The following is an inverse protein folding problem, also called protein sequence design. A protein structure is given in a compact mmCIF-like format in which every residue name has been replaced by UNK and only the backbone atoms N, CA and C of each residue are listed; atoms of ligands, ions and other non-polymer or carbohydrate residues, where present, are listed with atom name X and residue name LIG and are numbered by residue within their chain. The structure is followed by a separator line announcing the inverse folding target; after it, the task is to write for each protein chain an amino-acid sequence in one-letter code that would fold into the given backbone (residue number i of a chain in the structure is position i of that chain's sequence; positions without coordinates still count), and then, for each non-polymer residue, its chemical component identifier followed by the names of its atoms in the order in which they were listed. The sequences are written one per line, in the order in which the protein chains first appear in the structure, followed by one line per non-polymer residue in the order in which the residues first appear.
data_IF_952479665750
#
_entry.id   IF_952479665750
#
_cell.length_a   1.000
_cell.length_b   1.000
_cell.length_c   1.000
_cell.angle_alpha   90.00
_cell.angle_beta   90.00
_cell.angle_gamma   90.00
#
_symmetry.space_group_name_H-M   'P 1'
#
loop_
_entity.id
_entity.type
_entity.pdbx_description
1 polymer ?
#
# COMPACT_ATOMS: atom_id res chain seq x y z
N UNK A 1 9.89 -25.87 -20.41
CA UNK A 1 8.96 -26.80 -21.02
C UNK A 1 7.19 -26.09 -21.26
N UNK A 2 6.99 -25.41 -21.81
CA UNK A 2 5.86 -24.33 -21.91
C UNK A 2 4.54 -25.12 -23.01
N UNK A 3 3.42 -25.30 -22.30
CA UNK A 3 2.28 -25.81 -23.16
C UNK A 3 0.90 -24.19 -22.85
N UNK A 4 1.04 -23.71 -23.76
CA UNK A 4 0.01 -22.64 -24.22
C UNK A 4 -1.31 -23.68 -25.21
N UNK A 5 -2.65 -23.27 -24.03
CA UNK A 5 -3.86 -23.36 -24.35
C UNK A 5 -4.23 -22.88 -25.41
N UNK A 6 -4.74 -23.93 -26.95
CA UNK A 6 -5.27 -23.79 -27.40
C UNK A 6 -6.58 -23.07 -27.46
N UNK A 7 -7.03 -22.00 -27.83
CA UNK A 7 -8.39 -21.62 -28.36
C UNK A 7 -8.29 -21.00 -29.68
N UNK A 8 -9.58 -21.52 -30.94
CA UNK A 8 -9.75 -21.35 -31.81
C UNK A 8 -9.44 -20.22 -32.72
N UNK A 9 -8.85 -20.46 -33.87
CA UNK A 9 -8.19 -19.76 -34.91
C UNK A 9 -9.66 -19.41 -35.84
N UNK A 10 -9.52 -17.49 -35.61
CA UNK A 10 -10.08 -17.24 -37.11
C UNK A 10 -8.70 -16.33 -37.49
N UNK A 11 -8.80 -16.99 -39.01
CA UNK A 11 -7.80 -16.24 -40.11
C UNK A 11 -7.98 -14.58 -39.84
N UNK A 12 -7.28 -13.71 -39.27
CA UNK A 12 -7.26 -12.12 -40.06
C UNK A 12 -6.22 -11.79 -39.41
N UNK A 13 -4.75 -12.13 -40.37
CA UNK A 13 -3.37 -11.33 -40.44
C UNK A 13 -3.90 -9.58 -40.22
N UNK A 14 -4.35 -9.44 -38.92
CA UNK A 14 -3.79 -7.79 -38.52
C UNK A 14 -2.28 -8.17 -38.26
N UNK A 15 -1.25 -7.51 -38.79
CA UNK A 15 0.30 -7.21 -38.66
C UNK A 15 -0.38 -6.19 -37.30
N UNK A 16 -0.65 -6.18 -36.28
CA UNK A 16 -1.18 -5.16 -35.34
C UNK A 16 0.23 -5.46 -34.72
N UNK A 17 1.24 -4.17 -34.88
CA UNK A 17 2.15 -3.75 -34.35
C UNK A 17 1.93 -3.93 -32.56
N UNK A 18 2.81 -4.65 -31.96
CA UNK A 18 2.43 -5.56 -30.50
C UNK A 18 2.14 -3.68 -30.00
N UNK A 19 1.31 -3.18 -29.31
CA UNK A 19 1.09 -2.02 -28.65
C UNK A 19 2.05 -2.44 -27.76
N UNK A 20 3.53 -1.62 -27.61
CA UNK A 20 4.35 -1.44 -26.70
C UNK A 20 3.89 -0.59 -25.33
N UNK A 21 2.55 0.13 -25.42
CA UNK A 21 2.47 1.01 -24.35
C UNK A 21 1.67 0.26 -22.81
N UNK A 22 2.35 0.17 -21.83
CA UNK A 22 1.98 0.21 -20.70
C UNK A 22 1.03 1.06 -19.91
N UNK A 23 0.34 0.95 -19.72
CA UNK A 23 -1.65 1.81 -18.63
C UNK A 23 -0.97 1.28 -17.34
N UNK A 24 -0.30 2.51 -16.70
CA UNK A 24 -0.12 2.49 -15.49
C UNK A 24 -1.31 2.79 -14.95
N UNK A 25 -1.83 1.78 -13.42
CA UNK A 25 -2.85 3.38 -12.52
C UNK A 25 -1.78 3.81 -11.78
N UNK A 26 -2.47 4.69 -11.55
CA UNK A 26 -2.32 5.78 -10.50
C UNK A 26 -3.59 6.19 -9.55
N UNK A 27 -2.94 6.21 -8.38
CA UNK A 27 -4.03 6.43 -7.74
C UNK A 27 -3.65 8.17 -6.46
N UNK A 28 -4.93 8.97 -6.64
CA UNK A 28 -4.91 10.14 -6.17
C UNK A 28 -4.12 11.14 -7.57
N UNK A 29 -4.43 12.68 -7.08
CA UNK A 29 -3.85 12.93 -8.39
C UNK A 29 -2.28 13.91 -7.91
N UNK A 30 -1.75 12.98 -7.09
CA UNK A 30 -0.08 12.83 -6.55
C UNK A 30 0.45 12.07 -7.59
N UNK A 31 -0.20 10.81 -7.41
CA UNK A 31 0.26 9.84 -8.50
C UNK A 31 0.20 9.87 -9.67
N UNK A 32 -0.92 10.41 -10.16
CA UNK A 32 -1.31 11.17 -11.22
C UNK A 32 -0.67 11.75 -11.87
N UNK A 33 -0.03 12.93 -11.45
CA UNK A 33 0.69 14.02 -11.72
C UNK A 33 2.17 13.20 -11.88
N UNK A 34 2.70 12.35 -10.76
CA UNK A 34 4.49 12.06 -11.07
C UNK A 34 4.17 10.45 -12.38
N UNK A 35 3.11 10.16 -12.86
CA UNK A 35 2.77 9.28 -13.92
C UNK A 35 2.62 9.82 -15.20
N UNK A 36 2.75 11.07 -15.11
CA UNK A 36 2.44 11.99 -16.56
C UNK A 36 3.85 12.45 -16.14
N UNK A 37 4.53 12.95 -15.19
CA UNK A 37 5.77 13.27 -15.73
C UNK A 37 6.53 11.73 -16.34
N UNK A 38 6.66 10.83 -15.50
CA UNK A 38 7.46 9.66 -15.85
C UNK A 38 7.45 9.30 -17.28
N UNK A 39 5.95 9.38 -17.69
CA UNK A 39 5.65 9.06 -19.20
C UNK A 39 6.56 10.25 -19.93
N UNK A 40 6.25 11.59 -19.57
CA UNK A 40 6.82 12.52 -20.75
C UNK A 40 8.75 12.59 -20.75
N UNK A 41 9.23 12.34 -19.71
CA UNK A 41 10.16 11.64 -19.18
C UNK A 41 10.70 10.45 -20.45
N UNK A 42 10.38 9.67 -20.34
CA UNK A 42 10.03 8.18 -20.79
C UNK A 42 10.22 8.61 -22.18
N UNK A 43 9.32 9.51 -23.19
CA UNK A 43 9.11 9.61 -23.82
C UNK A 43 10.85 10.09 -24.47
N UNK A 44 11.50 10.92 -23.98
CA UNK A 44 12.66 11.77 -24.00
C UNK A 44 13.45 10.42 -24.31
N UNK A 45 13.76 9.69 -23.42
CA UNK A 45 15.26 8.98 -23.06
C UNK A 45 15.33 7.81 -23.97
N UNK A 46 13.76 7.12 -24.28
CA UNK A 46 13.43 5.57 -25.30
C UNK A 46 13.90 6.10 -26.93
N UNK A 47 13.67 5.15 -27.46
CA UNK A 47 13.87 5.24 -28.96
C UNK A 47 12.35 5.19 -29.51
N UNK A 48 12.05 5.65 -30.76
CA UNK A 48 10.86 5.61 -30.83
C UNK A 48 9.80 4.54 -31.03
N UNK A 49 10.62 2.98 -31.20
CA UNK A 49 10.00 1.60 -31.51
C UNK A 49 9.96 1.33 -29.83
N UNK A 50 10.48 1.81 -28.79
CA UNK A 50 11.05 1.52 -27.15
C UNK A 50 9.51 1.65 -26.01
N UNK A 51 9.49 1.09 -25.37
CA UNK A 51 8.38 0.78 -24.86
C UNK A 51 7.53 2.08 -24.26
N UNK A 52 6.29 2.48 -24.36
CA UNK A 52 5.40 3.61 -23.83
C UNK A 52 4.68 3.71 -22.39
N UNK A 53 4.06 4.74 -21.83
CA UNK A 53 4.01 4.42 -20.43
C UNK A 53 2.29 5.38 -21.18
N UNK A 54 1.12 5.13 -20.49
CA UNK A 54 -0.14 5.70 -20.17
C UNK A 54 -0.39 5.81 -18.66
N UNK A 55 -1.05 6.65 -18.38
CA UNK A 55 -1.55 6.73 -17.11
C UNK A 55 -2.66 6.84 -16.97
N UNK A 56 -3.55 5.54 -16.40
CA UNK A 56 -4.79 5.38 -15.87
C UNK A 56 -5.23 5.90 -14.55
N UNK A 57 -5.87 6.44 -13.90
CA UNK A 57 -6.06 7.80 -12.83
C UNK A 57 -7.76 6.96 -11.89
N UNK A 58 -7.39 6.16 -10.80
CA UNK A 58 -8.23 5.40 -9.60
C UNK A 58 -8.68 6.19 -8.77
N UNK A 59 -9.50 6.35 -7.49
CA UNK A 59 -9.57 6.70 -6.38
C UNK A 59 -8.94 5.81 -5.17
N UNK A 60 -8.60 4.57 -5.49
CA UNK A 60 -8.20 3.45 -4.38
C UNK A 60 -7.54 2.57 -4.77
N UNK A 61 -6.78 1.81 -4.42
CA UNK A 61 -5.76 0.88 -5.24
C UNK A 61 -6.72 -0.62 -5.22
N UNK A 62 -7.89 -0.76 -4.69
CA UNK A 62 -9.16 -1.47 -4.98
C UNK A 62 -9.27 -1.64 -6.21
N UNK A 63 -9.64 -0.04 -6.68
CA UNK A 63 -10.28 0.35 -8.09
C UNK A 63 -9.16 -0.02 -9.06
N UNK A 64 -7.75 0.46 -8.31
CA UNK A 64 -6.78 -0.61 -9.89
C UNK A 64 -6.78 -1.44 -10.16
N UNK A 65 -6.76 -2.63 -8.72
CA UNK A 65 -7.19 -3.81 -9.12
C UNK A 65 -8.00 -4.33 -9.83
N UNK A 66 -9.18 -4.11 -9.59
CA UNK A 66 -10.30 -3.89 -10.30
C UNK A 66 -10.10 -3.78 -12.04
N UNK A 67 -9.29 -2.66 -12.18
CA UNK A 67 -9.39 -1.93 -13.54
C UNK A 67 -8.33 -2.71 -14.80
N UNK A 68 -7.17 -3.14 -13.92
CA UNK A 68 -6.23 -4.10 -14.08
C UNK A 68 -7.20 -5.42 -14.59
N UNK A 69 -7.22 -6.17 -13.80
CA UNK A 69 -8.37 -7.75 -14.06
C UNK A 69 -9.45 -6.98 -15.17
N UNK A 70 -10.35 -5.87 -15.20
CA UNK A 70 -11.30 -5.68 -16.51
C UNK A 70 -10.39 -5.13 -17.91
N UNK A 71 -9.11 -4.88 -17.72
CA UNK A 71 -8.04 -4.61 -18.74
C UNK A 71 -8.12 -3.03 -18.88
N UNK A 72 -8.64 -2.58 -18.10
CA UNK A 72 -8.87 -1.19 -17.90
C UNK A 72 -7.22 -0.88 -18.14
N UNK A 73 -6.36 -1.08 -17.21
CA UNK A 73 -4.95 -0.89 -17.19
C UNK A 73 -4.08 -2.14 -17.37
N UNK A 74 -2.63 -2.08 -17.33
CA UNK A 74 -1.94 -3.19 -16.88
C UNK A 74 -1.13 -3.33 -16.13
N UNK A 75 -0.59 -2.11 -15.23
CA UNK A 75 0.15 -2.42 -14.31
C UNK A 75 -0.02 -0.96 -12.79
N UNK A 76 0.28 -1.83 -11.66
CA UNK A 76 0.42 -1.18 -11.07
C UNK A 76 1.41 -1.59 -9.68
N UNK A 77 1.64 -0.40 -8.63
CA UNK A 77 2.50 -1.69 -7.72
C UNK A 77 1.65 -1.36 -6.26
N UNK A 78 1.80 -2.74 -6.04
CA UNK A 78 0.97 -2.97 -4.83
C UNK A 78 2.26 -3.50 -3.48
N UNK A 79 1.70 -3.20 -2.08
CA UNK A 79 2.02 -3.49 -0.77
C UNK A 79 1.75 -4.88 -0.75
N UNK A 80 2.68 -5.54 -0.13
CA UNK A 80 3.00 -7.55 -0.44
C UNK A 80 1.61 -7.87 0.32
N UNK A 81 1.08 -7.25 1.29
CA UNK A 81 -0.70 -7.62 1.32
C UNK A 81 -1.58 -7.25 0.57
N UNK A 82 -1.60 -5.96 -0.04
CA UNK A 82 -2.75 -6.21 -1.34
C UNK A 82 -2.17 -7.08 -2.47
N UNK A 83 -1.15 -7.51 -2.57
CA UNK A 83 -0.56 -8.49 -3.71
C UNK A 83 -1.50 -9.66 -3.32
N UNK A 84 -1.71 -10.43 -2.23
CA UNK A 84 -2.48 -11.35 -1.93
C UNK A 84 -4.07 -11.19 -2.42
N UNK A 85 -4.99 -10.11 -1.95
CA UNK A 85 -6.29 -9.89 -2.75
C UNK A 85 -6.17 -9.88 -3.73
N UNK A 86 -5.56 -9.36 -5.01
CA UNK A 86 -5.16 -9.12 -5.91
C UNK A 86 -4.91 -10.47 -6.68
N UNK A 87 -4.44 -11.49 -6.16
CA UNK A 87 -4.11 -12.61 -6.63
C UNK A 87 -5.56 -13.44 -6.56
N UNK A 88 -6.35 -13.19 -5.60
CA UNK A 88 -7.79 -13.91 -5.29
C UNK A 88 -8.47 -13.70 -6.54
N UNK A 89 -9.27 -14.89 -6.64
CA UNK A 89 -10.55 -14.58 -7.69
C UNK A 89 -11.36 -13.47 -6.87
N UNK A 90 -12.27 -12.72 -8.30
CA UNK A 90 -12.01 -12.94 -9.76
C UNK A 90 -10.72 -12.06 -9.85
N UNK A 91 -9.75 -11.40 -9.14
CA UNK A 91 -9.16 -10.71 -9.77
C UNK A 91 -7.58 -11.11 -10.64
N UNK A 92 -7.01 -12.21 -9.99
CA UNK A 92 -5.91 -13.80 -10.91
C UNK A 92 -5.26 -12.53 -10.48
N UNK A 93 -4.67 -11.33 -10.49
CA UNK A 93 -3.68 -10.94 -10.76
C UNK A 93 -2.33 -11.39 -10.63
N UNK A 94 -0.85 -11.44 -11.08
CA UNK A 94 -0.03 -11.69 -10.71
C UNK A 94 1.18 -11.02 -10.22
N UNK A 95 2.40 -10.89 -9.25
CA UNK A 95 3.32 -10.18 -8.97
C UNK A 95 4.24 -10.60 -10.41
N UNK A 96 4.80 -9.28 -11.41
CA UNK A 96 5.31 -9.49 -12.53
C UNK A 96 6.95 -8.76 -12.30
N UNK A 97 7.02 -7.81 -11.24
CA UNK A 97 8.25 -7.23 -11.25
C UNK A 97 8.17 -6.71 -9.53
N UNK A 98 9.32 -6.82 -9.07
CA UNK A 98 9.71 -6.65 -7.65
C UNK A 98 10.43 -5.40 -7.26
N UNK A 99 10.10 -4.23 -6.19
CA UNK A 99 10.81 -3.28 -6.22
C UNK A 99 12.35 -3.78 -5.13
N UNK A 100 13.41 -3.56 -5.03
CA UNK A 100 14.41 -3.91 -4.49
C UNK A 100 14.96 -2.51 -3.38
N UNK A 101 15.31 -3.03 -2.26
CA UNK A 101 16.03 -1.85 -1.41
C UNK A 101 17.00 -2.19 -1.07
N UNK A 102 17.40 -1.59 0.19
CA UNK A 102 19.42 -1.35 -0.12
C UNK A 102 20.30 -0.70 -0.95
N UNK A 103 21.37 -1.38 -1.28
CA UNK A 103 22.18 -1.00 -2.79
C UNK A 103 21.90 -2.18 -4.00
N UNK A 104 22.42 -1.33 -4.97
CA UNK A 104 22.65 -2.63 -6.21
C UNK A 104 23.07 -3.58 -6.39
N UNK A 105 24.79 -3.41 -5.37
CA UNK A 105 25.12 -4.51 -4.98
C UNK A 105 24.79 -5.26 -4.30
N UNK A 106 24.12 -4.87 -3.40
CA UNK A 106 23.41 -6.05 -1.79
C UNK A 106 21.83 -5.65 -1.85
N UNK A 107 21.51 -5.83 -3.46
CA UNK A 107 19.60 -5.66 -3.24
C UNK A 107 19.02 -6.60 -2.25
N UNK A 108 17.65 -6.04 -1.50
CA UNK A 108 17.07 -7.01 -0.56
C UNK A 108 15.68 -6.59 -1.32
N UNK A 109 14.97 -7.78 -1.47
CA UNK A 109 13.34 -7.68 -1.96
C UNK A 109 12.69 -7.64 -0.90
N UNK A 110 13.26 -7.23 0.34
CA UNK A 110 12.47 -7.68 1.64
C UNK A 110 12.21 -6.44 2.64
N UNK A 111 11.28 -6.26 3.57
CA UNK A 111 12.19 -5.09 4.26
C UNK A 111 11.37 -5.39 5.64
N UNK A 112 11.81 -4.97 6.77
CA UNK A 112 11.11 -5.01 8.55
C UNK A 112 10.49 -4.53 8.59
N UNK A 113 8.97 -4.92 8.95
CA UNK A 113 7.90 -3.79 9.50
C UNK A 113 8.39 -3.87 11.38
N UNK A 114 8.12 -2.52 11.71
CA UNK A 114 8.55 -2.45 12.74
C UNK A 114 7.29 -1.81 13.95
N UNK A 115 7.25 -1.36 14.88
CA UNK A 115 6.70 -0.49 15.71
C UNK A 115 7.52 0.36 16.41
N UNK A 116 6.82 1.84 15.41
CA UNK A 116 7.76 3.00 16.30
C UNK A 116 7.19 3.84 17.35
N UNK A 117 7.41 3.77 18.36
CA UNK A 117 7.06 5.01 19.73
C UNK A 117 7.61 5.84 19.74
N UNK A 118 7.36 7.09 20.58
CA UNK A 118 7.78 8.03 21.32
C UNK A 118 8.86 7.63 22.60
N UNK A 119 10.02 8.41 22.28
CA UNK A 119 11.04 7.95 23.87
C UNK A 119 10.37 8.97 24.86
N UNK A 120 9.97 7.67 26.15
CA UNK A 120 9.63 8.03 27.47
C UNK A 120 8.19 7.29 27.46
N UNK A 121 7.66 6.42 26.38
CA UNK A 121 6.79 6.02 26.66
C UNK A 121 6.91 4.97 27.60
N UNK A 122 6.30 4.25 28.59
CA UNK A 122 6.12 3.14 29.21
C UNK A 122 4.70 2.11 29.14
N UNK A 123 5.14 1.67 27.92
CA UNK A 123 4.55 0.47 27.37
C UNK A 123 5.26 -0.17 26.40
N UNK A 124 5.11 -1.81 26.38
CA UNK A 124 5.74 -2.57 25.39
C UNK A 124 4.66 -3.06 24.55
N UNK A 125 5.34 -3.88 23.49
CA UNK A 125 4.16 -4.57 22.40
C UNK A 125 3.29 -5.16 23.10
N UNK A 126 3.52 -6.06 24.23
CA UNK A 126 2.01 -6.65 24.84
C UNK A 126 1.15 -5.63 26.02
N UNK A 127 1.51 -4.33 26.06
CA UNK A 127 0.65 -3.56 26.61
C UNK A 127 0.53 -2.28 25.40
N UNK A 128 -0.13 -2.75 24.24
CA UNK A 128 -0.75 -2.34 23.63
C UNK A 128 -2.68 -1.34 23.96
N UNK A 129 -3.17 -2.68 24.63
CA UNK A 129 -4.31 -2.76 24.63
C UNK A 129 -4.95 -1.03 25.39
N UNK A 130 -5.70 -0.52 24.64
CA UNK A 130 -6.15 0.94 25.11
C UNK A 130 -5.00 2.25 24.88
N UNK A 131 -3.98 1.50 23.87
CA UNK A 131 -3.31 2.87 23.24
C UNK A 131 -3.83 2.89 22.13
N UNK A 132 -3.36 4.47 21.47
CA UNK A 132 -3.42 5.15 20.17
C UNK A 132 -3.10 4.63 19.32
N UNK A 133 -3.49 4.06 17.88
CA UNK A 133 -2.85 3.90 16.89
C UNK A 133 -3.11 4.07 15.58
N UNK A 134 -1.75 4.17 14.66
CA UNK A 134 -1.40 4.84 13.31
C UNK A 134 -0.81 3.65 12.55
N UNK A 135 -1.60 3.55 11.51
CA UNK A 135 -1.29 2.25 10.40
C UNK A 135 -1.16 3.19 9.21
N UNK A 136 -0.63 2.40 8.15
CA UNK A 136 -0.66 2.76 6.77
C UNK A 136 -1.62 2.38 6.27
N UNK A 137 -2.49 1.37 6.50
CA UNK A 137 -3.88 1.05 5.46
C UNK A 137 -4.09 0.11 5.97
N UNK A 138 -5.50 -0.56 5.75
CA UNK A 138 -6.41 -1.93 6.21
C UNK A 138 -5.32 -2.76 4.85
N UNK A 139 -5.17 -3.77 5.06
CA UNK A 139 -4.44 -4.97 4.26
C UNK A 139 -3.29 -4.83 3.96
N UNK A 140 -2.06 -3.96 4.73
CA UNK A 140 -1.02 -3.81 4.28
C UNK A 140 -0.21 -4.36 4.96
N UNK A 141 0.82 -5.13 4.81
CA UNK A 141 2.09 -5.77 5.50
C UNK A 141 2.48 -5.92 6.85
N UNK A 142 3.23 -4.48 6.89
CA UNK A 142 4.05 -3.69 8.03
C UNK A 142 2.94 -2.54 8.63
N UNK A 143 1.88 -2.35 8.21
CA UNK A 143 0.89 -1.13 9.02
C UNK A 143 -0.52 -1.98 9.42
N UNK A 144 -0.93 -3.23 8.96
CA UNK A 144 -1.89 -4.21 9.20
C UNK A 144 -2.19 -5.50 9.76
N UNK A 145 -1.36 -6.24 8.51
CA UNK A 145 -1.14 -7.31 8.76
C UNK A 145 0.16 -8.31 9.82
N UNK A 146 0.99 -7.97 9.50
CA UNK A 146 1.77 -8.59 10.56
C UNK A 146 1.70 -7.63 12.09
N UNK A 147 1.58 -6.80 12.47
CA UNK A 147 0.77 -6.34 13.48
C UNK A 147 -0.54 -6.69 14.59
N UNK A 148 -1.46 -6.70 13.85
CA UNK A 148 -2.69 -7.28 14.46
C UNK A 148 -2.67 -9.15 13.87
N UNK A 149 -1.68 -9.31 12.99
CA UNK A 149 -1.46 -11.11 13.49
C UNK A 149 -1.12 -11.17 14.46
N UNK A 150 -0.12 -10.75 14.57
CA UNK A 150 0.77 -10.74 16.19
C UNK A 150 -0.48 -10.56 17.30
N UNK A 151 -1.04 -9.64 17.67
CA UNK A 151 -2.06 -9.24 18.28
C UNK A 151 -3.27 -10.02 18.35
N UNK A 152 -3.88 -10.80 17.45
CA UNK A 152 -5.18 -11.62 17.15
C UNK A 152 -5.75 -12.50 18.18
N UNK A 153 -4.98 -13.14 18.78
CA UNK A 153 -5.39 -13.91 19.86
C UNK A 153 -5.35 -13.31 21.32
N UNK A 154 -4.69 -11.24 21.57
CA UNK A 154 -5.20 -10.92 22.69
C UNK A 154 -6.31 -9.70 22.19
N UNK A 155 -6.92 -9.90 21.07
CA UNK A 155 -8.11 -9.45 20.54
C UNK A 155 -9.41 -10.17 21.43
N UNK A 156 -10.44 -9.21 22.10
CA UNK A 156 -11.46 -9.71 22.58
C UNK A 156 -12.50 -10.47 21.47
N UNK A 157 -13.06 -11.28 22.38
CA UNK A 157 -14.31 -12.31 20.93
C UNK A 157 -15.72 -11.26 21.43
N UNK A 158 -16.19 -11.39 19.87
CA UNK A 158 -16.07 -11.73 18.99
C UNK A 158 -15.05 -11.19 17.93
N UNK A 159 -13.80 -11.89 17.60
CA UNK A 159 -13.03 -11.45 16.81
C UNK A 159 -13.46 -11.27 14.92
N UNK A 160 -14.54 -11.41 14.82
CA UNK A 160 -15.37 -11.16 13.12
C UNK A 160 -16.49 -10.52 13.24
N UNK A 161 -16.56 -9.45 12.99
CA UNK A 161 -15.24 -8.85 11.66
C UNK A 161 -14.29 -8.33 12.63
N UNK A 162 -12.84 -8.55 11.91
CA UNK A 162 -11.77 -8.31 12.61
C UNK A 162 -11.60 -6.58 12.73
N UNK A 163 -11.59 -5.58 11.88
CA UNK A 163 -11.75 -4.32 11.97
C UNK A 163 -13.02 -4.22 13.82
N UNK A 164 -13.76 -4.97 13.93
CA UNK A 164 -14.51 -4.43 15.11
C UNK A 164 -13.83 -4.81 16.36
N UNK A 165 -13.15 -5.92 16.57
CA UNK A 165 -12.23 -6.39 17.21
C UNK A 165 -10.63 -5.67 17.75
N UNK A 166 -10.31 -4.89 16.43
CA UNK A 166 -9.16 -3.96 16.50
C UNK A 166 -9.78 -2.75 16.89
N UNK A 167 -10.93 -2.10 16.73
CA UNK A 167 -11.61 -0.78 17.15
C UNK A 167 -12.03 -0.99 18.46
N UNK A 168 -12.34 -2.12 19.38
CA UNK A 168 -12.74 -2.12 20.52
C UNK A 168 -10.75 -2.60 21.60
N UNK A 169 -9.99 -2.95 21.11
CA UNK A 169 -8.30 -3.45 21.39
C UNK A 169 -8.07 -2.06 21.67
N UNK A 170 -8.16 -0.77 20.87
CA UNK A 170 -7.14 0.26 20.90
C UNK A 170 -8.01 1.59 20.84
N UNK A 171 -8.24 2.29 22.05
CA UNK A 171 -8.66 3.50 22.24
C UNK A 171 -9.00 4.61 21.19
N UNK A 172 -8.06 4.53 20.10
CA UNK A 172 -8.84 4.99 18.67
C UNK A 172 -7.58 5.11 17.77
N UNK A 173 -7.86 5.47 16.57
CA UNK A 173 -6.77 4.64 15.58
C UNK A 173 -6.87 5.44 14.24
N UNK A 174 -5.41 5.85 13.55
CA UNK A 174 -5.99 5.79 11.89
C UNK A 174 -5.33 4.74 11.76
N UNK A 175 -7.13 4.16 10.64
CA UNK A 175 -6.94 3.02 9.77
C UNK A 175 -6.98 3.36 8.59
N UNK A 176 -6.16 4.11 7.31
CA UNK A 176 -6.58 4.36 6.07
C UNK A 176 -7.24 2.98 5.48
N UNK A 177 -8.30 3.34 4.52
CA UNK A 177 -9.04 2.49 4.04
C UNK A 177 -10.00 1.77 4.82
N UNK A 178 -10.76 2.04 6.25
CA UNK A 178 -11.34 1.32 6.64
C UNK A 178 -12.66 2.03 6.34
N UNK A 179 -13.82 1.29 6.90
CA UNK A 179 -15.12 2.03 6.57
C UNK A 179 -15.71 2.70 8.19
N UNK A 180 -15.34 3.77 7.48
CA UNK A 180 -15.89 5.25 9.00
C UNK A 180 -16.92 5.31 9.13
N UNK A 181 -18.07 4.53 8.68
CA UNK A 181 -19.50 4.11 9.20
C UNK A 181 -19.36 3.38 9.59
N UNK A 182 -19.27 1.97 9.45
CA UNK A 182 -19.38 0.84 10.19
C UNK A 182 -18.07 0.82 11.74
N UNK A 183 -16.99 0.99 11.08
CA UNK A 183 -15.81 1.26 12.27
C UNK A 183 -15.34 2.58 12.60
N UNK A 184 -15.93 3.74 13.05
CA UNK A 184 -15.63 4.70 13.23
C UNK A 184 -14.42 5.01 13.97
N UNK A 185 -14.42 4.14 15.01
CA UNK A 185 -13.25 4.60 16.14
C UNK A 185 -11.81 3.96 15.18
N UNK A 186 -11.86 2.84 14.13
CA UNK A 186 -10.77 3.27 13.58
C UNK A 186 -10.24 4.32 12.36
N UNK A 187 -10.74 5.38 12.69
CA UNK A 187 -10.94 6.34 11.42
C UNK A 187 -10.64 8.07 12.67
N UNK A 188 -10.57 7.68 14.06
CA UNK A 188 -10.77 8.90 14.86
C UNK A 188 -9.78 9.70 14.79
N UNK A 189 -8.60 9.37 14.38
CA UNK A 189 -7.35 9.98 14.06
C UNK A 189 -6.99 10.60 12.56
N UNK A 190 -7.50 9.94 12.36
CA UNK A 190 -7.88 10.56 10.75
C UNK A 190 -9.21 10.02 9.78
N UNK A 191 -10.10 11.43 10.34
CA UNK A 191 -11.45 11.52 9.81
C UNK A 191 -11.92 11.10 8.23
N UNK A 192 -12.79 9.90 8.23
CA UNK A 192 -13.09 9.89 6.91
C UNK A 192 -12.04 8.66 6.01
N UNK A 193 -10.94 8.02 6.88
CA UNK A 193 -10.12 7.24 6.41
C UNK A 193 -9.88 7.08 4.76
N UNK A 194 -9.42 8.45 4.48
CA UNK A 194 -9.29 8.10 2.79
C UNK A 194 -7.44 7.13 2.51
N UNK A 195 -8.46 6.50 1.43
CA UNK A 195 -7.50 5.05 0.98
C UNK A 195 -6.30 5.98 -0.34
N UNK A 196 -5.91 7.15 0.20
CA UNK A 196 -5.11 7.41 -1.05
C UNK A 196 -4.07 8.80 -0.35
N UNK A 197 -2.93 9.01 -1.09
CA UNK A 197 -2.06 10.23 -0.85
C UNK A 197 -2.77 11.24 -0.23
N UNK A 198 -4.06 11.84 -0.73
CA UNK A 198 -4.85 13.05 -0.23
C UNK A 198 -5.47 12.42 1.41
N UNK A 199 -5.21 11.68 1.95
CA UNK A 199 -5.28 11.36 3.84
C UNK A 199 -3.92 11.95 4.00
N UNK A 200 -3.90 12.63 4.92
CA UNK A 200 -2.57 12.86 5.16
C UNK A 200 -2.08 12.18 6.32
N UNK A 201 -2.27 10.96 6.77
CA UNK A 201 -2.14 9.92 7.89
C UNK A 201 -1.75 8.44 6.76
N UNK A 202 -1.88 8.92 5.54
CA UNK A 202 -1.72 7.65 4.89
C UNK A 202 -0.15 6.92 4.42
N UNK A 203 -0.07 5.69 4.08
CA UNK A 203 0.50 5.13 3.81
C UNK A 203 1.91 5.27 5.15
N UNK A 204 3.05 4.90 4.63
CA UNK A 204 4.52 5.14 5.62
C UNK A 204 4.52 6.29 6.31
N UNK A 205 4.64 6.99 5.67
CA UNK A 205 5.22 8.64 6.04
C UNK A 205 3.58 9.38 6.69
N UNK A 206 3.07 9.29 6.43
CA UNK A 206 1.35 9.15 7.19
C UNK A 206 1.06 9.00 7.94
N UNK A 207 1.47 7.29 8.66
CA UNK A 207 1.53 7.06 10.01
C UNK A 207 2.31 7.36 10.69
N UNK A 208 3.79 7.53 10.18
CA UNK A 208 4.31 8.04 11.34
C UNK A 208 4.40 9.57 11.64
N UNK A 209 3.77 10.24 10.91
CA UNK A 209 3.62 11.39 10.74
C UNK A 209 2.37 11.76 11.96
N UNK A 210 1.23 10.91 11.63
CA UNK A 210 0.25 10.66 12.85
C UNK A 210 0.83 10.61 14.04
N UNK A 211 1.70 9.68 14.36
CA UNK A 211 2.63 9.24 15.74
C UNK A 211 3.26 10.78 16.16
N UNK A 212 3.84 11.20 14.80
CA UNK A 212 4.46 12.81 15.70
C UNK A 212 4.09 13.79 16.27
N UNK A 213 2.64 13.70 14.75
CA UNK A 213 1.66 14.86 15.59
C UNK A 213 0.95 14.44 16.93
N UNK A 214 1.52 13.75 17.49
CA UNK A 214 0.67 13.56 18.88
C UNK A 214 -0.64 12.64 18.56
N UNK A 215 -1.00 12.23 17.42
CA UNK A 215 -2.59 11.30 17.03
C UNK A 215 -1.84 9.93 17.82
N UNK A 216 -1.33 9.36 17.43
CA UNK A 216 -1.55 8.30 17.92
C UNK A 216 -0.13 8.17 18.92
N UNK A 217 -0.03 6.67 19.57
CA UNK A 217 1.18 6.74 21.05
C UNK A 217 2.05 5.47 20.06
N UNK A 218 1.87 4.71 18.71
CA UNK A 218 2.41 3.58 18.28
C UNK A 218 1.82 3.88 16.51
N UNK A 219 3.12 3.97 16.00
CA UNK A 219 2.71 3.83 14.48
C UNK A 219 3.71 2.75 13.87
N UNK A 220 2.63 1.59 13.15
CA UNK A 220 3.29 0.59 12.35
C UNK A 220 3.46 0.72 11.21
N UNK A 221 5.25 0.91 10.72
CA UNK A 221 5.82 1.00 9.79
C UNK A 221 6.54 0.01 9.37
N UNK A 222 7.47 0.59 8.19
CA UNK A 222 9.06 0.07 7.71
C UNK A 222 9.88 0.55 8.36
N UNK A 223 11.22 -0.13 8.69
CA UNK A 223 11.88 0.29 8.92
C UNK A 223 12.86 1.36 8.38
N UNK A 224 12.99 1.74 7.32
CA UNK A 224 13.40 3.18 6.46
C UNK A 224 12.79 4.48 6.98
N UNK A 225 11.42 4.15 7.84
CA UNK A 225 10.31 5.08 7.28
C UNK A 225 10.99 6.65 8.32
N UNK A 226 11.61 6.50 9.67
CA UNK A 226 12.06 7.12 9.84
C UNK A 226 13.08 7.84 9.13
N UNK A 227 13.97 6.77 8.89
CA UNK A 227 15.51 7.88 8.04
C UNK A 227 14.70 8.56 6.98
N UNK A 228 13.96 8.33 5.65
CA UNK A 228 13.04 9.23 4.91
C UNK A 228 12.08 10.31 5.44
N UNK A 229 11.82 9.96 7.06
CA UNK A 229 10.99 11.25 7.57
C UNK A 229 11.80 12.27 7.91
N UNK A 230 12.70 11.78 8.80
CA UNK A 230 13.75 12.99 9.84
C UNK A 230 15.15 12.43 9.11
N UNK A 231 15.87 13.01 7.89
CA UNK A 231 16.82 12.79 7.65
C UNK A 231 18.34 12.91 8.39
N UNK A 232 17.97 13.98 9.47
CA UNK A 232 18.85 14.45 10.46
C UNK A 232 18.91 13.72 11.90
N UNK A 233 20.10 13.82 11.87
CA UNK A 233 20.43 12.58 13.25
C UNK A 233 19.91 13.54 14.36
N UNK A 234 20.08 15.18 14.46
CA UNK A 234 19.81 15.48 16.09
C UNK A 234 18.08 15.49 16.11
N UNK A 235 17.20 15.51 14.75
CA UNK A 235 15.80 15.16 15.08
C UNK A 235 15.40 14.22 15.77
N UNK A 236 16.27 12.56 15.54
CA UNK A 236 15.93 11.50 16.21
C UNK A 236 16.36 11.10 17.46
N UNK A 237 17.22 11.95 17.78
CA UNK A 237 17.97 11.90 19.33
C UNK A 237 16.95 12.27 20.76
#
# INVERSE_FOLDING_TARGET
MWTFSQGKRRAGLCLAVPDKTVKWCAVSEHENTKCISFRDHMKTVLPPDGPRLACVKKTSYPDCIKAISASEADAMTLDGGWVYDAGLTPNNLKPVAAEFYGSVEHPQTYYYAVAVVKKGTDFQLNQLEGKKSCHTGLGRSAGWVIPIGLLFCKLSEPRSPLEKAVSSFFSGSCVPCADPVAFPKLCQLCPGCGCSSTQPFFGYVGAFKCLKDGGGDVAFVKHTTIFEVLPEKADRD
#
